data_IF_421268099814
#
_entry.id   IF_421268099814
#
_cell.length_a   1.000
_cell.length_b   1.000
_cell.length_c   1.000
_cell.angle_alpha   90.00
_cell.angle_beta   90.00
_cell.angle_gamma   90.00
#
_symmetry.space_group_name_H-M   'P 1'
#
loop_
_entity.id
_entity.type
_entity.pdbx_description
1 polymer ?
#
# COMPACT_ATOMS: atom_id res chain seq x y z
N UNK A 1 -36.32 -40.19 51.16
CA UNK A 1 -35.25 -40.69 49.76
C UNK A 1 -35.08 -39.93 48.89
N UNK A 2 -34.12 -38.87 48.97
CA UNK A 2 -33.81 -37.94 48.20
C UNK A 2 -32.40 -38.19 47.15
N UNK A 3 -33.15 -38.53 45.73
CA UNK A 3 -31.92 -39.03 44.95
C UNK A 3 -31.03 -37.60 43.92
N UNK A 4 -30.07 -37.08 44.31
CA UNK A 4 -29.34 -35.86 44.14
C UNK A 4 -28.71 -36.58 42.40
N UNK A 5 -29.44 -36.56 41.42
CA UNK A 5 -28.41 -36.65 40.01
C UNK A 5 -27.34 -35.36 39.79
N UNK A 6 -26.34 -35.67 39.62
CA UNK A 6 -25.20 -34.86 39.60
C UNK A 6 -25.38 -35.31 38.05
N UNK A 7 -25.36 -33.82 37.22
CA UNK A 7 -25.08 -33.71 35.79
C UNK A 7 -24.21 -33.32 35.54
N UNK A 8 -23.11 -34.38 35.01
CA UNK A 8 -21.53 -33.67 34.73
C UNK A 8 -22.00 -33.20 33.51
N UNK A 9 -21.78 -31.68 33.09
CA UNK A 9 -21.54 -31.10 32.05
C UNK A 9 -20.05 -31.45 31.36
N UNK A 10 -19.79 -31.93 30.58
CA UNK A 10 -18.88 -32.12 29.86
C UNK A 10 -18.91 -30.38 28.76
N UNK A 11 -18.11 -29.57 29.29
CA UNK A 11 -17.23 -28.68 28.92
C UNK A 11 -16.64 -29.06 27.28
N UNK A 12 -17.35 -29.06 26.17
CA UNK A 12 -16.36 -29.44 25.35
C UNK A 12 -16.12 -27.66 24.99
N UNK A 13 -14.25 -27.97 25.04
CA UNK A 13 -13.65 -26.81 24.55
C UNK A 13 -13.48 -26.57 23.37
N UNK A 14 -14.53 -25.57 22.40
CA UNK A 14 -14.16 -25.08 21.24
C UNK A 14 -12.68 -24.71 21.03
N UNK A 15 -11.97 -25.63 20.32
CA UNK A 15 -10.94 -25.01 19.65
C UNK A 15 -10.94 -24.03 18.93
N UNK A 16 -10.83 -22.95 18.99
CA UNK A 16 -10.84 -22.10 17.91
C UNK A 16 -10.07 -22.48 16.22
N UNK A 17 -10.54 -22.66 15.71
CA UNK A 17 -10.35 -22.97 14.22
C UNK A 17 -9.81 -21.65 13.89
N UNK A 18 -8.42 -21.85 13.36
CA UNK A 18 -7.16 -20.62 12.98
C UNK A 18 -8.14 -20.39 11.46
N UNK A 19 -8.87 -19.05 11.68
CA UNK A 19 -9.78 -18.82 10.62
C UNK A 19 -8.20 -18.43 9.77
N UNK A 20 -8.04 -18.95 8.37
CA UNK A 20 -7.84 -18.36 7.24
C UNK A 20 -8.84 -17.39 7.17
N UNK A 21 -8.03 -16.22 6.56
CA UNK A 21 -8.68 -15.26 6.01
C UNK A 21 -9.39 -16.01 4.90
N UNK A 22 -10.96 -15.76 4.51
CA UNK A 22 -11.17 -16.41 3.52
C UNK A 22 -10.77 -15.43 2.27
N UNK A 23 -9.85 -16.49 1.62
CA UNK A 23 -8.82 -16.13 0.41
C UNK A 23 -9.56 -16.31 -0.99
N UNK A 24 -10.49 -16.54 -1.05
CA UNK A 24 -11.33 -16.10 -1.89
C UNK A 24 -12.26 -15.79 -2.25
N UNK A 25 -12.64 -15.13 -3.67
CA UNK A 25 -12.78 -13.27 -3.59
C UNK A 25 -11.85 -12.26 -3.51
N UNK A 26 -10.77 -12.35 -3.89
CA UNK A 26 -9.50 -11.39 -3.06
C UNK A 26 -8.31 -11.76 -3.93
N UNK A 27 -7.66 -10.29 -4.27
CA UNK A 27 -6.35 -10.22 -4.84
C UNK A 27 -5.05 -10.26 -3.57
N UNK A 28 -4.50 -10.96 -3.99
CA UNK A 28 -3.41 -11.89 -2.98
C UNK A 28 -2.13 -11.09 -3.70
N UNK A 29 -0.96 -10.18 -2.68
CA UNK A 29 -0.16 -9.87 -3.02
C UNK A 29 1.10 -10.44 -1.75
N UNK A 30 1.77 -11.39 -2.98
CA UNK A 30 3.00 -12.36 -2.00
C UNK A 30 4.21 -11.89 -2.43
N UNK A 31 5.13 -11.72 -1.75
CA UNK A 31 6.57 -11.70 -1.78
C UNK A 31 7.65 -12.75 -1.79
N UNK A 32 8.36 -13.37 -2.45
CA UNK A 32 9.42 -13.90 -2.16
C UNK A 32 10.61 -14.02 -2.42
N UNK A 33 11.93 -13.97 -2.02
CA UNK A 33 13.16 -13.99 -2.28
C UNK A 33 13.43 -14.82 -4.14
N UNK A 34 12.87 -15.74 -3.91
CA UNK A 34 12.67 -16.72 -4.97
C UNK A 34 11.87 -16.44 -5.90
N UNK A 35 11.11 -16.30 -6.26
CA UNK A 35 9.47 -15.14 -6.73
C UNK A 35 9.34 -14.00 -7.38
N UNK A 36 10.23 -13.17 -6.54
CA UNK A 36 9.93 -11.70 -6.20
C UNK A 36 7.98 -11.60 -5.91
N UNK A 37 7.44 -10.23 -6.43
CA UNK A 37 6.74 -10.39 -5.92
C UNK A 37 5.39 -10.59 -7.03
N UNK A 38 4.51 -11.80 -6.53
CA UNK A 38 3.25 -11.78 -7.38
C UNK A 38 1.78 -11.20 -6.89
N UNK A 39 1.22 -11.33 -7.86
CA UNK A 39 -0.19 -10.82 -7.95
C UNK A 39 -1.58 -12.17 -8.29
N UNK A 40 -1.98 -12.86 -7.79
CA UNK A 40 -3.17 -13.44 -7.68
C UNK A 40 -4.46 -12.99 -7.74
N UNK A 41 -5.43 -13.37 -8.02
CA UNK A 41 -6.86 -13.25 -7.59
C UNK A 41 -7.40 -14.94 -7.25
N UNK A 42 -7.93 -14.78 -6.40
CA UNK A 42 -8.43 -16.38 -6.30
C UNK A 42 -10.08 -16.19 -6.09
N UNK A 43 -10.72 -16.49 -6.94
CA UNK A 43 -12.38 -16.31 -6.82
C UNK A 43 -12.76 -17.25 -6.17
N UNK A 44 -13.85 -16.74 -5.59
CA UNK A 44 -14.49 -17.73 -4.32
C UNK A 44 -15.29 -19.41 -5.29
N UNK A 45 -15.35 -19.39 -6.45
CA UNK A 45 -15.33 -20.46 -7.20
C UNK A 45 -14.28 -21.65 -7.10
N UNK A 46 -13.00 -21.12 -6.58
CA UNK A 46 -11.76 -22.09 -6.35
C UNK A 46 -11.02 -21.99 -7.83
N UNK A 47 -11.71 -20.81 -8.88
CA UNK A 47 -10.75 -20.33 -9.86
C UNK A 47 -9.70 -19.59 -9.30
N UNK A 48 -8.50 -19.10 -10.68
CA UNK A 48 -6.77 -18.27 -9.72
C UNK A 48 -6.42 -17.84 -10.82
N UNK A 49 -5.89 -16.68 -11.10
CA UNK A 49 -5.14 -16.30 -11.69
C UNK A 49 -4.18 -15.14 -11.73
N UNK A 50 -3.03 -16.06 -12.09
CA UNK A 50 -1.78 -15.49 -11.08
C UNK A 50 -0.82 -14.73 -12.54
N UNK A 51 -0.76 -13.29 -11.88
CA UNK A 51 0.35 -12.11 -11.99
C UNK A 51 1.35 -12.53 -12.07
N UNK A 52 2.96 -12.38 -12.12
CA UNK A 52 4.43 -12.71 -11.85
C UNK A 52 5.37 -12.28 -13.20
N UNK A 53 6.68 -11.57 -12.18
CA UNK A 53 7.23 -11.25 -13.34
C UNK A 53 7.83 -11.74 -14.63
N UNK A 54 8.06 -11.31 -15.72
CA UNK A 54 8.88 -11.77 -16.71
C UNK A 54 7.53 -12.57 -17.35
N UNK A 55 6.21 -12.70 -17.10
CA UNK A 55 5.36 -13.40 -17.78
C UNK A 55 4.77 -12.46 -18.16
N UNK A 56 4.36 -12.18 -19.59
CA UNK A 56 3.49 -11.43 -20.23
C UNK A 56 1.83 -11.70 -20.93
N UNK A 57 1.60 -12.89 -20.19
CA UNK A 57 -0.05 -13.12 -20.08
C UNK A 57 -0.70 -13.78 -18.53
N UNK A 58 -1.74 -12.99 -17.97
CA UNK A 58 -2.20 -13.28 -17.16
C UNK A 58 -2.38 -15.24 -16.92
N UNK A 59 -1.82 -15.98 -16.34
CA UNK A 59 -1.69 -17.59 -16.32
C UNK A 59 -2.99 -18.09 -15.15
N UNK A 60 -3.81 -18.39 -15.84
CA UNK A 60 -4.91 -19.03 -15.33
C UNK A 60 -4.82 -20.37 -15.01
N UNK A 61 -5.81 -20.31 -13.42
CA UNK A 61 -5.50 -22.18 -12.60
C UNK A 61 -6.73 -21.95 -11.66
N UNK A 62 -6.18 -22.42 -11.08
CA UNK A 62 -7.31 -23.53 -9.68
C UNK A 62 -6.63 -23.21 -8.28
N UNK A 63 -7.82 -22.79 -7.06
CA UNK A 63 -7.02 -23.27 -6.02
C UNK A 63 -7.95 -23.61 -5.20
N UNK A 64 -7.65 -24.39 -4.06
CA UNK A 64 -8.07 -24.72 -3.50
C UNK A 64 -7.64 -24.58 -1.38
N UNK A 65 -8.33 -24.96 -0.71
CA UNK A 65 -8.04 -24.99 0.78
C UNK A 65 -8.04 -26.63 0.93
N UNK A 66 -7.29 -27.71 1.58
CA UNK A 66 -7.05 -28.85 1.76
C UNK A 66 -6.61 -29.01 2.88
N UNK A 67 -7.35 -29.37 3.81
CA UNK A 67 -6.68 -29.53 5.73
C UNK A 67 -6.08 -27.99 6.05
N UNK A 68 -5.13 -28.49 6.13
CA UNK A 68 -3.94 -27.38 6.63
C UNK A 68 -3.28 -26.68 5.04
N UNK A 69 -3.45 -27.12 3.93
CA UNK A 69 -2.86 -26.70 2.64
C UNK A 69 -3.38 -25.93 2.24
N UNK A 70 -2.54 -25.02 0.98
CA UNK A 70 -3.13 -24.28 0.39
C UNK A 70 -2.64 -24.41 -1.04
N UNK A 71 -3.58 -25.10 -1.89
CA UNK A 71 -3.41 -25.76 -3.18
C UNK A 71 -3.85 -25.48 -4.32
N UNK A 72 -2.60 -25.38 -5.43
CA UNK A 72 -2.83 -24.51 -6.60
C UNK A 72 -2.55 -25.40 -7.93
N UNK A 73 -3.46 -25.51 -8.86
CA UNK A 73 -2.90 -25.93 -10.10
C UNK A 73 -3.17 -25.47 -11.38
N UNK A 74 -2.07 -25.11 -11.78
CA UNK A 74 -2.12 -23.86 -12.95
C UNK A 74 -2.05 -25.71 -14.51
N UNK A 75 -1.98 -24.50 -15.66
CA UNK A 75 -1.77 -25.44 -17.02
C UNK A 75 -0.79 -26.33 -17.49
N UNK A 76 -0.98 -27.63 -18.05
CA UNK A 76 -0.16 -28.51 -18.32
C UNK A 76 1.11 -28.09 -18.98
N UNK A 77 1.48 -27.12 -19.40
CA UNK A 77 2.57 -26.27 -19.74
C UNK A 77 2.89 -25.07 -19.21
N UNK A 78 3.16 -24.95 -18.19
CA UNK A 78 3.73 -24.57 -16.99
C UNK A 78 4.91 -25.08 -16.57
N UNK A 79 5.96 -24.35 -15.84
CA UNK A 79 6.74 -25.19 -14.61
C UNK A 79 7.35 -23.91 -14.26
N UNK A 80 7.47 -24.18 -13.04
CA UNK A 80 7.70 -23.25 -11.89
C UNK A 80 9.58 -23.66 -11.58
N UNK A 81 10.66 -22.80 -12.34
CA UNK A 81 11.56 -23.08 -11.53
C UNK A 81 12.39 -22.91 -10.27
N UNK A 82 11.20 -22.22 -9.46
CA UNK A 82 12.04 -22.36 -7.79
C UNK A 82 11.58 -23.76 -7.13
N UNK A 83 10.33 -24.50 -7.39
CA UNK A 83 9.79 -26.12 -6.79
C UNK A 83 10.30 -26.87 -8.22
N UNK A 84 10.65 -26.73 -9.42
CA UNK A 84 10.80 -27.31 -10.35
C UNK A 84 10.36 -28.22 -10.72
N UNK A 85 8.26 -27.91 -10.65
CA UNK A 85 7.66 -29.11 -10.45
C UNK A 85 6.73 -28.18 -11.99
N UNK A 86 6.34 -29.39 -12.97
CA UNK A 86 5.74 -28.73 -13.89
C UNK A 86 4.06 -28.70 -13.73
N UNK A 87 3.07 -28.03 -14.25
CA UNK A 87 1.84 -27.75 -14.40
C UNK A 87 1.47 -29.18 -14.43
N UNK A 88 -0.63 -28.69 -14.38
CA UNK A 88 -1.10 -30.08 -14.86
C UNK A 88 -1.62 -30.92 -13.34
N UNK A 89 -0.80 -30.57 -12.22
CA UNK A 89 -0.88 -31.19 -10.84
C UNK A 89 -1.33 -30.12 -10.28
N UNK A 90 -1.98 -30.76 -8.67
CA UNK A 90 -1.57 -29.68 -8.01
C UNK A 90 -0.76 -29.68 -7.14
N UNK A 91 -0.06 -28.97 -6.53
CA UNK A 91 0.99 -28.16 -5.96
C UNK A 91 0.56 -27.55 -4.97
N UNK A 92 0.61 -27.97 -3.26
CA UNK A 92 0.20 -27.64 -2.42
C UNK A 92 1.70 -26.80 -1.06
N UNK A 93 1.19 -26.11 -0.67
CA UNK A 93 2.05 -25.22 0.73
C UNK A 93 1.34 -25.61 1.78
N UNK A 94 2.06 -25.53 3.10
CA UNK A 94 1.03 -25.00 3.91
C UNK A 94 0.64 -23.97 4.11
N UNK A 95 -0.56 -23.82 4.48
CA UNK A 95 -1.03 -21.98 4.45
C UNK A 95 -0.31 -21.22 5.28
N UNK A 96 0.12 -21.92 6.73
CA UNK A 96 1.16 -21.23 7.04
C UNK A 96 2.27 -20.67 6.79
N UNK A 97 2.86 -21.05 5.75
CA UNK A 97 4.22 -21.28 4.85
C UNK A 97 3.12 -20.10 3.94
N UNK A 98 2.62 -20.12 3.20
CA UNK A 98 1.91 -19.08 2.09
C UNK A 98 2.06 -18.14 2.98
N UNK A 99 1.07 -17.36 4.05
CA UNK A 99 0.92 -16.73 4.82
C UNK A 99 2.32 -15.86 5.46
N UNK A 100 3.47 -16.18 5.87
CA UNK A 100 4.52 -15.81 5.64
C UNK A 100 4.72 -14.99 4.30
N UNK A 101 4.18 -15.24 3.34
CA UNK A 101 5.01 -14.85 2.00
C UNK A 101 3.71 -13.15 1.50
N UNK A 102 2.31 -13.34 2.34
CA UNK A 102 1.61 -12.30 1.86
C UNK A 102 1.71 -11.29 2.34
N UNK A 103 1.67 -10.33 1.76
CA UNK A 103 2.04 -8.79 1.84
C UNK A 103 0.99 -8.00 2.39
N UNK A 104 -0.22 -8.42 1.03
CA UNK A 104 -1.55 -8.23 1.57
C UNK A 104 -2.93 -8.33 0.40
N UNK A 105 -3.64 -8.40 1.18
CA UNK A 105 -4.75 -8.98 0.71
C UNK A 105 -5.94 -7.95 0.39
N UNK A 106 -6.45 -7.80 -0.83
CA UNK A 106 -7.86 -6.88 -1.34
C UNK A 106 -9.06 -7.38 -1.69
N UNK A 107 -10.05 -7.74 -1.20
CA UNK A 107 -11.70 -7.64 -1.29
C UNK A 107 -11.49 -7.65 -3.14
N UNK A 108 -12.04 -8.96 -3.97
CA UNK A 108 -12.44 -8.60 -5.35
C UNK A 108 -11.28 -8.84 -5.92
N UNK A 109 -11.40 -8.54 -7.51
CA UNK A 109 -10.49 -9.22 -8.35
C UNK A 109 -9.86 -7.33 -8.84
N UNK A 110 -9.15 -7.00 -8.26
CA UNK A 110 -9.09 -5.41 -8.40
C UNK A 110 -8.19 -5.24 -9.42
N UNK A 111 -7.78 -6.37 -10.34
CA UNK A 111 -6.94 -5.76 -11.64
C UNK A 111 -7.48 -6.33 -12.93
N UNK A 112 -9.21 -6.65 -12.58
CA UNK A 112 -9.28 -7.52 -13.91
C UNK A 112 -8.70 -8.91 -14.19
N UNK A 113 -8.00 -9.42 -13.51
CA UNK A 113 -7.25 -10.45 -13.74
C UNK A 113 -8.09 -11.64 -14.24
N UNK A 114 -9.34 -11.80 -14.08
CA UNK A 114 -10.20 -12.90 -14.63
C UNK A 114 -10.67 -12.52 -16.05
N UNK A 115 -10.80 -11.40 -16.27
CA UNK A 115 -11.26 -11.06 -17.72
C UNK A 115 -10.25 -10.88 -18.86
N UNK A 116 -8.71 -11.55 -18.49
CA UNK A 116 -7.45 -10.77 -19.07
C UNK A 116 -7.11 -11.77 -19.81
N UNK A 117 -6.28 -11.69 -20.73
CA UNK A 117 -5.25 -12.98 -21.77
C UNK A 117 -3.83 -11.59 -21.30
N UNK A 118 -3.88 -10.83 -21.53
CA UNK A 118 -2.72 -10.05 -21.18
C UNK A 118 -2.74 -9.64 -19.77
N UNK A 119 -1.20 -9.57 -19.04
CA UNK A 119 -1.04 -8.40 -18.00
C UNK A 119 -1.10 -7.82 -17.85
N UNK A 120 -2.06 -6.47 -16.66
CA UNK A 120 -1.76 -4.94 -16.88
C UNK A 120 -0.72 -3.89 -17.54
N UNK A 121 0.74 -5.08 -16.81
CA UNK A 121 1.92 -4.17 -17.41
C UNK A 121 3.11 -5.66 -16.65
N UNK A 122 3.97 -5.25 -17.04
CA UNK A 122 5.72 -6.21 -17.23
C UNK A 122 5.64 -5.76 -15.46
N UNK A 123 5.36 -7.17 -14.73
CA UNK A 123 5.31 -6.59 -12.76
C UNK A 123 7.00 -6.47 -12.67
N UNK A 124 7.54 -5.65 -11.98
CA UNK A 124 8.76 -5.39 -11.37
C UNK A 124 8.83 -6.68 -9.97
N UNK A 125 10.33 -6.90 -10.15
CA UNK A 125 10.44 -8.12 -8.76
C UNK A 125 10.64 -7.41 -7.69
N UNK A 126 10.63 -6.26 -7.95
CA UNK A 126 10.95 -5.53 -6.53
C UNK A 126 9.47 -5.35 -5.82
N UNK A 127 9.12 -5.32 -4.57
CA UNK A 127 8.08 -5.22 -4.23
C UNK A 127 7.65 -3.39 -3.99
N UNK A 128 6.32 -3.35 -4.59
CA UNK A 128 5.54 -2.24 -4.67
C UNK A 128 3.89 -2.05 -4.06
N UNK A 129 3.74 -1.13 -3.46
CA UNK A 129 2.49 -1.37 -2.58
C UNK A 129 1.72 -1.43 -3.46
N UNK A 130 0.16 -1.74 -3.25
CA UNK A 130 -0.67 -2.40 -4.05
C UNK A 130 -1.14 -1.02 -5.10
N UNK A 131 -1.39 0.07 -4.41
CA UNK A 131 -1.79 0.86 -4.39
C UNK A 131 -1.02 2.01 -5.73
N UNK A 132 0.09 1.76 -5.70
CA UNK A 132 1.10 1.97 -6.83
C UNK A 132 0.84 0.84 -8.14
N UNK A 133 0.74 -0.15 -7.54
CA UNK A 133 0.10 -1.09 -8.68
C UNK A 133 -1.13 -0.71 -9.56
N UNK A 134 -2.09 -0.69 -8.72
CA UNK A 134 -3.68 -0.11 -9.25
C UNK A 134 -3.18 1.15 -9.85
N UNK A 135 -2.33 2.12 -9.65
CA UNK A 135 -2.42 3.56 -10.21
C UNK A 135 -1.45 3.07 -11.97
N UNK A 136 -0.69 2.11 -11.93
CA UNK A 136 -0.06 2.17 -12.83
C UNK A 136 -0.92 0.80 -13.90
N UNK A 137 -1.78 0.12 -13.59
CA UNK A 137 -2.69 -0.51 -13.93
C UNK A 137 -3.77 -0.20 -14.64
N UNK A 138 -4.49 0.75 -13.69
CA UNK A 138 -5.58 2.09 -14.34
C UNK A 138 -5.00 3.37 -13.47
N UNK A 139 -4.39 4.01 -14.82
CA UNK A 139 -3.78 5.65 -14.68
C UNK A 139 -5.58 6.46 -14.30
N UNK A 140 -6.42 6.03 -14.70
CA UNK A 140 -8.11 6.74 -14.50
C UNK A 140 -8.29 6.65 -13.15
N UNK A 141 -7.44 5.78 -12.38
CA UNK A 141 -8.05 5.52 -10.91
C UNK A 141 -7.62 6.73 -10.74
N UNK A 142 -5.86 7.11 -10.51
CA UNK A 142 -5.68 8.24 -10.49
C UNK A 142 -6.40 10.05 -10.74
N UNK A 143 -6.51 9.54 -11.80
CA UNK A 143 -7.56 10.83 -12.19
C UNK A 143 -8.75 11.02 -11.46
N UNK A 144 -9.38 9.84 -11.55
CA UNK A 144 -10.66 9.71 -10.66
C UNK A 144 -10.54 10.27 -9.00
N UNK A 145 -9.63 9.56 -8.31
CA UNK A 145 -9.03 10.37 -6.82
C UNK A 145 -8.90 11.99 -6.72
N UNK A 146 -8.13 12.37 -8.34
CA UNK A 146 -7.62 13.29 -8.62
C UNK A 146 -8.97 14.43 -8.05
N UNK A 147 -9.70 13.94 -8.97
CA UNK A 147 -10.85 14.92 -9.33
C UNK A 147 -11.79 14.80 -8.40
N UNK A 148 -11.85 14.23 -7.38
CA UNK A 148 -12.07 14.46 -5.76
C UNK A 148 -11.21 15.37 -4.63
N UNK A 149 -10.21 15.30 -5.18
CA UNK A 149 -9.36 16.47 -4.32
C UNK A 149 -9.35 17.88 -4.50
N UNK A 150 -9.72 18.96 -3.68
CA UNK A 150 -9.76 20.28 -4.00
C UNK A 150 -8.71 21.05 -4.95
N UNK A 151 -9.11 22.14 -5.69
CA UNK A 151 -8.52 22.84 -6.47
C UNK A 151 -7.25 22.91 -5.71
N UNK A 152 -5.81 23.64 -5.95
CA UNK A 152 -5.17 24.64 -5.45
C UNK A 152 -5.65 25.82 -5.02
N UNK A 153 -6.71 26.61 -5.78
CA UNK A 153 -7.13 27.25 -5.03
C UNK A 153 -8.46 27.28 -4.19
N UNK A 154 -9.31 26.40 -4.09
CA UNK A 154 -9.52 25.66 -3.25
C UNK A 154 -9.25 25.53 -1.77
N UNK A 155 -8.06 24.90 -1.78
CA UNK A 155 -7.19 24.45 -1.23
C UNK A 155 -6.61 25.77 -0.40
N UNK A 156 -6.13 26.64 -0.91
CA UNK A 156 -5.85 27.96 -0.22
C UNK A 156 -7.03 28.90 0.17
N UNK A 157 -8.23 28.80 -0.88
CA UNK A 157 -9.26 29.91 0.13
C UNK A 157 -10.10 28.83 1.12
N UNK A 158 -9.69 27.44 1.50
CA UNK A 158 -10.15 27.09 2.66
C UNK A 158 -9.21 26.59 4.09
N UNK A 159 -8.11 27.26 3.62
CA UNK A 159 -6.58 27.36 4.65
C UNK A 159 -6.99 27.61 6.23
N UNK A 160 -7.61 28.93 6.34
CA UNK A 160 -8.47 29.17 7.40
C UNK A 160 -9.85 28.20 7.99
N UNK A 161 -10.29 27.48 7.33
CA UNK A 161 -11.71 26.66 7.87
C UNK A 161 -11.55 25.94 8.75
N UNK A 162 -10.18 24.70 8.87
CA UNK A 162 -10.01 23.83 9.90
C UNK A 162 -8.57 24.06 10.17
N UNK A 163 -8.21 23.30 11.31
CA UNK A 163 -6.79 22.94 10.99
C UNK A 163 -6.27 21.72 10.16
N UNK A 164 -7.21 20.80 9.60
CA UNK A 164 -6.46 20.08 8.34
C UNK A 164 -6.54 21.25 6.83
N UNK A 165 -6.96 22.09 6.65
CA UNK A 165 -7.06 22.71 5.42
C UNK A 165 -6.05 23.55 5.89
N UNK A 166 -5.40 24.15 7.06
CA UNK A 166 -4.50 24.80 7.17
C UNK A 166 -2.95 23.72 7.38
N UNK A 167 -3.40 22.60 7.04
CA UNK A 167 -2.25 21.60 7.04
C UNK A 167 -1.78 21.01 5.20
N UNK A 168 -3.06 21.21 4.83
CA UNK A 168 -3.10 20.58 3.23
C UNK A 168 -2.69 22.00 2.46
N UNK A 169 -3.22 23.08 3.09
CA UNK A 169 -2.20 24.62 2.86
C UNK A 169 -0.83 24.77 2.57
N UNK A 170 -0.57 24.57 4.06
CA UNK A 170 0.98 24.41 4.25
C UNK A 170 1.76 23.67 3.79
N UNK A 171 1.46 22.03 3.04
CA UNK A 171 2.44 20.90 2.30
C UNK A 171 2.07 21.59 0.92
N UNK A 172 1.21 22.38 0.37
CA UNK A 172 1.45 23.10 -0.87
C UNK A 172 1.86 24.06 -0.79
N UNK A 173 2.37 25.13 -0.06
CA UNK A 173 3.17 26.04 0.31
C UNK A 173 4.96 25.36 -0.04
N UNK A 174 4.81 24.57 0.69
CA UNK A 174 5.93 23.64 0.64
C UNK A 174 6.57 22.61 -0.44
N UNK A 175 5.82 21.83 -1.37
CA UNK A 175 6.27 21.35 -2.18
C UNK A 175 5.72 22.54 -3.50
N UNK A 176 5.04 23.44 -3.76
CA UNK A 176 4.40 24.39 -4.66
C UNK A 176 3.58 23.33 -5.95
N UNK A 177 3.27 21.90 -5.29
CA UNK A 177 2.42 20.88 -6.15
C UNK A 177 1.58 20.05 -6.13
N UNK A 178 0.29 20.13 -6.50
CA UNK A 178 -0.24 19.03 -6.05
C UNK A 178 -0.50 17.79 -7.17
N UNK A 179 -0.17 16.52 -6.44
CA UNK A 179 -0.53 15.53 -7.80
C UNK A 179 0.45 15.87 -8.88
N UNK A 180 1.38 16.52 -8.97
CA UNK A 180 2.48 16.59 -9.95
C UNK A 180 1.57 17.93 -11.07
N UNK A 181 0.90 18.59 -10.61
CA UNK A 181 0.85 19.88 -11.18
C UNK A 181 1.19 20.59 -10.00
N UNK A 182 1.93 21.93 -10.69
CA UNK A 182 2.76 23.36 -10.03
C UNK A 182 1.25 23.83 -9.97
N UNK A 183 1.24 24.54 -8.28
CA UNK A 183 -0.15 25.04 -7.71
C UNK A 183 0.69 26.46 -7.44
N UNK A 184 1.81 26.66 -6.55
CA UNK A 184 1.89 27.78 -6.15
C UNK A 184 3.69 27.97 -6.26
N UNK A 185 3.85 29.18 -5.96
CA UNK A 185 5.73 29.18 -6.32
C UNK A 185 5.76 28.88 -4.18
N UNK A 186 6.93 27.95 -4.30
CA UNK A 186 7.23 27.54 -2.91
C UNK A 186 7.45 28.32 -1.98
N UNK A 187 6.77 28.08 -0.80
CA UNK A 187 7.33 29.41 0.06
C UNK A 187 7.27 28.59 1.40
N UNK A 188 8.59 28.16 1.67
CA UNK A 188 9.11 27.10 2.86
C UNK A 188 8.58 27.87 4.23
N UNK A 189 8.80 29.49 4.37
CA UNK A 189 8.58 30.50 5.36
C UNK A 189 7.21 29.90 5.79
N UNK A 190 6.49 30.75 4.78
CA UNK A 190 5.43 30.56 5.11
C UNK A 190 3.99 28.62 5.45
N UNK A 191 4.82 27.76 5.10
CA UNK A 191 4.60 26.23 4.97
C UNK A 191 4.66 26.28 6.67
N UNK A 192 6.04 26.55 7.17
CA UNK A 192 6.74 25.91 8.23
C UNK A 192 5.80 26.37 9.67
N UNK A 193 5.17 28.10 9.06
CA UNK A 193 4.56 28.97 10.01
C UNK A 193 2.83 28.22 10.01
N UNK A 194 2.22 28.56 8.86
CA UNK A 194 1.49 27.56 9.37
C UNK A 194 0.90 25.92 9.66
N UNK A 195 2.03 25.25 9.90
CA UNK A 195 1.63 24.20 10.44
C UNK A 195 2.57 24.56 11.97
N UNK A 196 3.00 25.38 11.89
CA UNK A 196 3.33 25.85 14.06
C UNK A 196 1.84 26.33 14.26
N UNK A 197 1.28 26.80 13.48
CA UNK A 197 -0.12 27.74 13.78
C UNK A 197 -1.37 26.43 13.86
N UNK A 198 -1.45 25.30 12.95
CA UNK A 198 -1.89 24.42 13.50
C UNK A 198 -1.56 23.05 14.87
N UNK A 199 -0.36 23.54 15.20
CA UNK A 199 -0.25 22.81 16.20
C UNK A 199 0.81 21.31 15.45
N UNK A 200 1.32 21.12 14.43
CA UNK A 200 1.52 20.35 13.72
C UNK A 200 2.87 20.57 13.98
N UNK A 201 3.17 20.34 15.02
CA UNK A 201 4.95 21.00 15.65
C UNK A 201 6.04 19.33 15.33
N UNK A 202 5.39 18.27 14.73
CA UNK A 202 6.00 16.88 14.20
C UNK A 202 6.34 16.96 12.58
N UNK A 203 5.60 17.24 11.95
CA UNK A 203 5.21 17.31 10.49
C UNK A 203 6.03 18.53 10.24
N UNK A 204 5.95 20.36 11.08
CA UNK A 204 6.71 21.28 10.49
C UNK A 204 8.39 20.39 10.75
N UNK A 205 8.45 19.67 12.06
CA UNK A 205 10.19 19.09 12.33
C UNK A 205 10.70 18.20 11.08
N UNK A 206 9.92 17.73 11.18
CA UNK A 206 10.41 16.27 9.25
C UNK A 206 10.57 17.19 8.12
N UNK A 207 10.20 18.56 7.99
CA UNK A 207 10.36 19.51 6.92
C UNK A 207 11.66 20.24 6.84
N UNK A 208 11.21 20.70 8.33
CA UNK A 208 12.78 21.44 8.64
C UNK A 208 14.17 20.87 8.35
N UNK A 209 14.09 19.38 8.66
CA UNK A 209 15.00 18.58 8.92
C UNK A 209 15.15 18.39 6.93
N UNK A 210 13.65 18.34 6.24
CA UNK A 210 14.34 18.03 4.88
C UNK A 210 14.73 19.40 4.36
N UNK A 211 14.40 20.64 4.79
CA UNK A 211 14.78 22.00 4.25
C UNK A 211 16.44 22.10 4.71
N UNK A 212 16.81 21.66 5.93
CA UNK A 212 18.07 21.60 6.51
C UNK A 212 19.29 20.80 5.25
N UNK A 213 18.45 19.69 5.06
CA UNK A 213 19.55 18.31 3.60
C UNK A 213 19.26 19.25 2.12
N UNK A 214 18.61 20.21 2.05
CA UNK A 214 18.71 21.08 0.44
C UNK A 214 19.69 21.79 0.92
N UNK A 215 19.32 22.76 1.84
CA UNK A 215 20.61 23.95 2.62
C UNK A 215 22.02 23.75 2.31
N UNK A 216 22.10 22.53 2.97
CA UNK A 216 23.80 22.06 3.12
C UNK A 216 24.09 21.20 1.38
N UNK A 217 23.03 21.25 1.08
CA UNK A 217 24.02 21.10 -0.88
C UNK A 217 23.87 22.20 -1.26
N UNK A 218 23.76 23.53 -0.53
CA UNK A 218 24.20 24.84 -1.22
C UNK A 218 22.99 25.31 -2.41
N UNK A 219 21.34 25.01 -1.59
CA UNK A 219 19.98 25.82 -1.57
C UNK A 219 20.11 27.20 -1.10
N UNK A 220 20.34 28.28 -2.43
CA UNK A 220 19.94 30.01 -1.70
C UNK A 220 18.63 29.84 -1.40
N UNK A 221 17.75 28.96 -1.60
CA UNK A 221 16.00 29.41 -1.55
C UNK A 221 15.95 28.57 0.13
N UNK A 222 16.61 27.38 0.18
CA UNK A 222 16.55 26.68 1.89
C UNK A 222 17.30 27.39 2.90
N UNK A 223 18.32 28.01 2.65
CA UNK A 223 19.35 28.42 3.06
C UNK A 223 18.76 29.94 3.89
N UNK A 224 17.96 30.49 2.58
CA UNK A 224 17.03 32.22 3.26
C UNK A 224 15.69 31.70 3.74
N UNK A 225 15.19 30.78 3.70
CA UNK A 225 14.32 30.20 4.64
C UNK A 225 14.40 29.76 5.93
N UNK A 226 15.94 29.08 5.94
CA UNK A 226 16.04 28.70 7.37
C UNK A 226 16.79 29.69 8.36
N UNK A 227 17.24 30.89 7.93
CA UNK A 227 17.56 31.99 8.44
C UNK A 227 16.37 32.96 8.96
N UNK A 228 15.11 32.99 7.72
CA UNK A 228 13.99 33.53 8.26
C UNK A 228 13.22 32.55 9.28
N UNK A 229 13.17 31.42 9.29
CA UNK A 229 12.79 30.92 10.32
C UNK A 229 13.55 30.89 11.85
N UNK A 230 14.22 31.00 11.41
CA UNK A 230 15.23 31.03 12.95
C UNK A 230 14.91 32.62 13.82
N UNK A 231 14.85 33.43 12.93
CA UNK A 231 14.28 34.64 13.21
C UNK A 231 12.81 34.82 13.94
N UNK A 232 12.11 34.39 13.06
CA UNK A 232 10.70 33.83 13.76
C UNK A 232 10.75 33.11 15.05
N UNK A 233 12.00 32.00 15.29
CA UNK A 233 11.79 31.26 16.55
C UNK A 233 11.09 29.82 16.02
N UNK A 234 11.10 29.65 15.00
CA UNK A 234 10.10 28.34 14.41
C UNK A 234 11.13 27.26 14.04
N UNK A 235 12.67 27.62 14.53
CA UNK A 235 13.79 26.71 14.38
C UNK A 235 14.84 26.86 15.30
N UNK A 236 15.41 25.84 15.85
CA UNK A 236 17.11 26.47 16.48
C UNK A 236 17.63 26.77 15.18
N UNK A 237 18.60 27.22 15.75
CA UNK A 237 19.99 27.66 14.99
C UNK A 237 20.38 26.72 14.40
N UNK A 238 20.23 27.12 13.19
CA UNK A 238 21.12 26.15 11.81
C UNK A 238 22.17 26.75 11.49
N UNK A 239 23.34 25.50 11.77
CA UNK A 239 24.71 25.50 11.21
C UNK A 239 24.43 24.86 9.89
N UNK A 240 24.26 26.15 8.78
CA UNK A 240 24.88 25.67 7.69
C UNK A 240 26.48 25.16 7.30
N UNK A 241 27.14 24.18 7.37
CA UNK A 241 28.18 23.85 7.48
C UNK A 241 28.80 24.25 5.34
#
# INVERSE_FOLDING_TARGET
>A
MRRLIIAATMLLMAIPAVSAAPLGDRTQQSFSPGHGMQIEYLAADGAAWLWYPGNTKVLPGEWKAEGSDLCFRYGKNSYNPVTRHKGGGWECTPLTVYNQTLVSSTKGDIFGLAGRKKVPFDLPKKLLPIHQLQAIADPSIVEREQAKLPSCEQILADADKSRAAKISAALLYYHGMQMGKRCVTVDYVKAITMLSEAGESSTAATLVKELSTRANSGNPMAINALKKLEKLGLVKEVRVE
#
